data_IF_459853066480
#
_entry.id   IF_459853066480
#
_cell.length_a   1.000
_cell.length_b   1.000
_cell.length_c   1.000
_cell.angle_alpha   90.00
_cell.angle_beta   90.00
_cell.angle_gamma   90.00
#
_symmetry.space_group_name_H-M   'P 1'
#
loop_
_entity.id
_entity.type
_entity.pdbx_description
1 polymer ?
#
# COMPACT_ATOMS: atom_id res chain seq x y z
N UNK A 1 42.18 36.92 19.10
CA UNK A 1 41.72 35.32 19.18
C UNK A 1 40.58 35.31 19.97
N UNK A 2 39.89 34.78 19.46
CA UNK A 2 38.59 34.85 20.51
C UNK A 2 37.82 33.65 19.72
N UNK A 3 37.31 32.78 20.03
CA UNK A 3 37.35 31.52 19.88
C UNK A 3 36.03 31.12 18.31
N UNK A 4 36.64 31.12 17.19
CA UNK A 4 35.63 30.26 16.33
C UNK A 4 34.96 28.87 16.85
N UNK A 5 34.13 28.83 17.66
CA UNK A 5 33.78 27.53 17.75
C UNK A 5 31.85 27.45 18.14
N UNK A 6 31.14 28.45 18.15
CA UNK A 6 30.24 28.43 18.79
C UNK A 6 28.36 28.61 17.27
N UNK A 7 29.50 28.78 16.31
CA UNK A 7 28.69 29.28 14.57
C UNK A 7 28.46 27.93 13.87
N UNK A 8 28.77 26.45 14.21
CA UNK A 8 28.53 25.40 13.66
C UNK A 8 27.76 24.12 13.84
N UNK A 9 27.43 24.78 15.36
CA UNK A 9 26.02 23.77 15.97
C UNK A 9 24.91 24.43 15.59
N UNK A 10 24.72 25.49 15.36
CA UNK A 10 23.09 25.77 14.98
C UNK A 10 22.76 25.28 13.69
N UNK A 11 23.80 24.77 12.54
CA UNK A 11 23.85 24.54 11.52
C UNK A 11 23.44 22.92 11.02
N UNK A 12 23.65 21.99 12.31
CA UNK A 12 23.25 21.05 12.35
C UNK A 12 21.54 20.26 13.18
N UNK A 13 21.46 21.38 13.25
CA UNK A 13 20.21 20.66 14.35
C UNK A 13 18.97 21.28 13.04
N UNK A 14 18.89 22.05 11.80
CA UNK A 14 18.15 22.25 10.76
C UNK A 14 18.03 21.12 9.87
N UNK A 15 18.62 20.29 10.08
CA UNK A 15 18.81 18.58 9.17
C UNK A 15 17.76 17.37 9.51
N UNK A 16 17.45 18.01 10.53
CA UNK A 16 16.61 17.05 11.10
C UNK A 16 14.91 17.25 10.60
N UNK A 17 14.61 18.24 9.52
CA UNK A 17 12.91 18.28 9.37
C UNK A 17 13.06 17.37 8.30
N UNK A 18 12.69 16.02 8.81
CA UNK A 18 12.03 14.88 7.99
C UNK A 18 11.05 15.24 7.39
N UNK A 19 11.42 15.85 6.17
CA UNK A 19 9.88 16.34 5.30
C UNK A 19 8.62 15.20 5.28
N UNK A 20 7.88 15.56 5.68
CA UNK A 20 6.85 14.61 6.60
C UNK A 20 5.79 14.33 4.94
N UNK A 21 5.37 12.86 4.76
CA UNK A 21 4.44 12.53 3.72
C UNK A 21 3.17 14.19 4.06
N UNK A 22 3.30 14.39 2.17
CA UNK A 22 2.38 15.47 2.07
C UNK A 22 0.89 15.10 2.49
N UNK A 23 0.30 16.07 3.24
CA UNK A 23 -1.39 15.79 3.41
C UNK A 23 -1.37 14.72 4.77
N UNK A 24 -0.22 13.92 5.50
CA UNK A 24 -0.34 13.71 6.76
C UNK A 24 -0.08 14.28 8.13
N UNK A 25 -1.18 14.21 9.00
CA UNK A 25 -0.96 14.84 10.18
C UNK A 25 -1.38 14.08 11.40
N UNK A 26 -0.37 14.17 12.35
CA UNK A 26 -0.35 13.75 13.56
C UNK A 26 -0.56 12.17 13.29
N UNK A 27 0.66 11.43 14.68
CA UNK A 27 0.81 10.05 14.71
C UNK A 27 0.05 10.14 16.17
N UNK A 28 -0.36 8.68 16.00
CA UNK A 28 -1.17 8.04 17.47
C UNK A 28 -0.64 6.43 17.33
N UNK A 29 0.25 5.90 18.36
CA UNK A 29 0.90 4.70 18.37
C UNK A 29 -0.84 3.87 18.98
N UNK A 30 -1.16 3.08 18.32
CA UNK A 30 -2.34 1.80 18.53
C UNK A 30 -1.84 0.52 18.70
N UNK A 31 -2.49 -0.13 19.88
CA UNK A 31 -2.03 -1.47 19.84
C UNK A 31 -3.89 -2.04 19.20
N UNK A 32 -3.62 -3.02 17.29
CA UNK A 32 -4.88 -3.38 17.30
C UNK A 32 -5.16 -4.64 18.00
N UNK A 33 -6.37 -5.40 18.40
CA UNK A 33 -6.61 -5.75 19.07
C UNK A 33 -7.50 -7.30 18.64
N UNK A 34 -7.05 -7.96 17.54
CA UNK A 34 -7.88 -9.21 17.00
C UNK A 34 -8.72 -10.10 17.96
N UNK A 35 -10.03 -9.91 17.40
CA UNK A 35 -11.40 -10.12 18.49
C UNK A 35 -11.58 -11.64 17.86
N UNK A 36 -12.01 -13.05 18.77
CA UNK A 36 -12.44 -14.12 18.20
C UNK A 36 -14.02 -13.97 17.82
N UNK A 37 -13.90 -14.90 16.79
CA UNK A 37 -15.20 -14.80 16.39
C UNK A 37 -15.97 -16.20 16.84
N UNK A 38 -16.97 -15.75 17.52
CA UNK A 38 -17.58 -16.78 18.64
C UNK A 38 -18.33 -18.28 17.29
N UNK A 39 -17.35 -18.95 16.55
CA UNK A 39 -17.90 -19.77 15.81
C UNK A 39 -19.13 -20.40 16.52
N UNK A 40 -20.38 -20.06 15.88
CA UNK A 40 -21.47 -20.73 15.92
C UNK A 40 -20.84 -22.87 15.25
N UNK A 41 -20.52 -23.43 16.64
CA UNK A 41 -20.25 -24.61 16.33
C UNK A 41 -21.70 -25.23 16.25
N UNK A 42 -21.65 -26.03 15.31
CA UNK A 42 -22.56 -27.59 14.92
C UNK A 42 -23.67 -26.95 14.44
N UNK A 43 -23.57 -26.79 13.29
CA UNK A 43 -24.08 -28.36 12.18
C UNK A 43 -23.74 -28.04 10.78
N UNK A 44 -23.41 -29.27 9.99
CA UNK A 44 -23.12 -29.58 8.71
C UNK A 44 -21.60 -29.43 8.16
N UNK A 45 -20.65 -30.12 8.54
CA UNK A 45 -20.37 -31.64 7.78
C UNK A 45 -19.47 -31.41 6.24
N UNK A 46 -18.57 -32.15 6.03
CA UNK A 46 -17.79 -32.54 4.79
C UNK A 46 -17.83 -31.55 3.75
N UNK A 47 -16.18 -30.63 3.69
CA UNK A 47 -15.29 -30.93 2.23
C UNK A 47 -13.97 -30.70 2.78
N UNK A 48 -13.17 -32.15 1.94
CA UNK A 48 -12.22 -32.36 2.17
C UNK A 48 -10.94 -31.27 1.31
N UNK A 49 -10.26 -30.99 2.66
CA UNK A 49 -8.99 -30.44 1.84
C UNK A 49 -8.27 -30.56 3.28
N UNK A 50 -7.23 -31.45 3.64
CA UNK A 50 -5.79 -31.40 4.59
C UNK A 50 -5.08 -30.44 4.60
N UNK A 51 -5.76 -29.01 3.89
CA UNK A 51 -4.30 -27.77 4.26
C UNK A 51 -4.80 -27.03 5.45
N UNK A 52 -4.38 -26.83 6.20
CA UNK A 52 -4.83 -25.24 7.18
C UNK A 52 -4.74 -24.45 6.31
N UNK A 53 -6.01 -23.64 6.44
CA UNK A 53 -5.38 -22.29 5.56
C UNK A 53 -4.93 -21.24 6.27
N UNK A 54 -3.78 -20.61 5.81
CA UNK A 54 -2.89 -19.97 6.70
C UNK A 54 -3.44 -18.85 6.85
N UNK A 55 -4.33 -17.58 6.46
CA UNK A 55 -5.42 -16.67 5.72
C UNK A 55 -7.04 -17.05 6.85
N UNK A 56 -7.34 -16.71 7.60
CA UNK A 56 -9.38 -16.51 7.92
C UNK A 56 -9.84 -16.01 6.71
N UNK A 57 -11.00 -16.23 6.66
CA UNK A 57 -11.93 -15.37 6.00
C UNK A 57 -12.46 -14.15 5.83
N UNK A 58 -12.41 -14.33 7.63
CA UNK A 58 -13.04 -13.01 8.11
C UNK A 58 -12.33 -12.52 9.25
N UNK A 59 -12.36 -11.42 9.68
CA UNK A 59 -11.51 -11.02 10.82
C UNK A 59 -11.87 -9.66 11.40
N UNK A 60 -11.86 -9.72 12.38
CA UNK A 60 -12.29 -8.35 13.76
C UNK A 60 -11.23 -7.63 14.24
N UNK A 61 -11.23 -7.04 13.86
CA UNK A 61 -9.78 -5.84 14.74
C UNK A 61 -10.40 -4.94 15.92
N UNK A 62 -10.32 -4.47 16.76
CA UNK A 62 -10.38 -3.32 17.95
C UNK A 62 -9.26 -2.49 17.71
N UNK A 63 -9.58 -1.26 17.68
CA UNK A 63 -8.74 0.04 17.15
C UNK A 63 -9.27 1.08 18.05
N UNK A 64 -8.63 1.69 19.10
CA UNK A 64 -8.33 2.17 20.46
C UNK A 64 -7.91 3.98 19.17
N UNK A 65 -8.77 4.75 18.81
CA UNK A 65 -8.18 6.00 18.15
C UNK A 65 -8.67 7.23 19.10
N UNK A 66 -7.72 7.90 19.61
CA UNK A 66 -8.10 8.75 20.72
C UNK A 66 -8.79 8.21 21.62
N UNK A 67 -9.84 8.90 22.25
CA UNK A 67 -11.38 8.86 22.84
C UNK A 67 -12.79 7.17 22.17
N UNK A 68 -12.48 6.93 20.83
CA UNK A 68 -13.48 6.31 19.99
C UNK A 68 -12.63 4.97 20.29
N UNK A 69 -13.50 3.88 19.92
CA UNK A 69 -13.00 2.62 20.34
C UNK A 69 -13.57 2.02 18.59
N UNK A 70 -13.07 2.05 17.19
CA UNK A 70 -13.25 1.32 16.35
C UNK A 70 -12.85 -0.31 15.97
N UNK A 71 -13.95 -1.04 15.43
CA UNK A 71 -13.81 -2.27 15.24
C UNK A 71 -14.14 -2.30 13.99
N UNK A 72 -12.70 -3.07 13.00
CA UNK A 72 -12.94 -3.50 11.87
C UNK A 72 -13.55 -4.31 11.53
N UNK A 73 -13.90 -4.53 10.85
CA UNK A 73 -14.83 -5.78 10.62
C UNK A 73 -13.83 -5.70 8.73
N UNK A 74 -13.56 -7.50 8.55
CA UNK A 74 -12.47 -7.23 7.56
C UNK A 74 -12.88 -8.64 6.54
N UNK A 75 -13.31 -8.98 5.64
CA UNK A 75 -13.10 -10.07 4.94
C UNK A 75 -12.31 -10.33 3.84
N UNK A 76 -11.58 -11.66 3.19
CA UNK A 76 -10.20 -11.90 2.54
C UNK A 76 -11.22 -11.17 1.48
N UNK A 77 -9.89 -10.43 0.35
CA UNK A 77 -10.60 -9.84 -0.58
C UNK A 77 -10.32 -10.47 -1.92
N UNK A 78 -11.66 -11.32 -2.20
CA UNK A 78 -11.90 -11.96 -2.84
C UNK A 78 -11.69 -11.41 -4.46
N UNK A 79 -11.42 -12.09 -5.60
CA UNK A 79 -11.37 -11.54 -7.37
C UNK A 79 -10.95 -9.99 -7.45
N UNK A 80 -9.67 -9.57 -6.68
CA UNK A 80 -8.48 -9.17 -7.24
C UNK A 80 -7.52 -9.32 -7.82
N UNK A 81 -7.60 -10.73 -7.69
CA UNK A 81 -6.46 -10.81 -8.80
C UNK A 81 -7.66 -12.13 -9.82
N UNK A 82 -7.12 -12.23 -11.22
CA UNK A 82 -7.65 -12.64 -12.13
C UNK A 82 -7.10 -14.41 -11.92
N UNK A 83 -7.93 -15.48 -12.74
CA UNK A 83 -7.52 -16.81 -12.80
C UNK A 83 -6.46 -17.24 -13.46
N UNK A 84 -6.60 -16.23 -14.46
CA UNK A 84 -4.94 -16.68 -14.84
C UNK A 84 -4.02 -15.58 -14.86
N UNK A 85 -3.83 -15.13 -13.60
CA UNK A 85 -3.20 -14.14 -13.34
C UNK A 85 -1.34 -14.67 -13.59
N UNK A 86 -0.50 -13.83 -13.52
CA UNK A 86 0.59 -13.97 -14.57
C UNK A 86 1.52 -13.08 -13.93
N UNK A 87 2.86 -13.05 -14.00
CA UNK A 87 3.99 -12.34 -13.20
C UNK A 87 5.22 -12.42 -14.62
N UNK A 88 5.55 -11.57 -15.32
CA UNK A 88 6.31 -11.60 -15.98
C UNK A 88 7.83 -10.99 -15.79
N UNK A 89 9.44 -11.63 -15.67
CA UNK A 89 10.71 -11.12 -14.95
C UNK A 89 11.47 -11.62 -16.34
N UNK A 90 12.61 -10.52 -16.25
CA UNK A 90 13.70 -11.06 -17.50
C UNK A 90 14.79 -11.67 -16.36
N UNK A 91 15.69 -12.83 -17.34
CA UNK A 91 16.66 -13.06 -16.38
C UNK A 91 17.94 -11.85 -17.10
N UNK A 92 19.09 -12.88 -16.12
CA UNK A 92 20.46 -11.98 -16.61
C UNK A 92 20.50 -12.12 -18.05
N UNK A 93 19.85 -12.49 -19.12
CA UNK A 93 20.09 -12.68 -20.49
C UNK A 93 19.25 -12.15 -21.30
N UNK A 94 18.82 -11.28 -20.62
CA UNK A 94 17.14 -10.15 -21.17
C UNK A 94 16.06 -10.75 -21.30
N UNK A 95 16.33 -12.29 -21.45
CA UNK A 95 14.78 -13.20 -21.83
C UNK A 95 13.98 -12.69 -20.51
N UNK A 96 12.61 -13.14 -21.34
CA UNK A 96 11.27 -12.94 -20.55
C UNK A 96 10.86 -14.46 -19.84
N UNK A 97 10.56 -14.60 -18.21
CA UNK A 97 10.21 -15.59 -18.17
C UNK A 97 8.89 -15.59 -17.51
N UNK A 98 7.54 -15.57 -17.40
CA UNK A 98 6.38 -15.53 -16.88
C UNK A 98 6.32 -16.94 -15.80
N UNK A 99 5.51 -16.81 -15.24
CA UNK A 99 4.93 -17.59 -14.07
C UNK A 99 3.50 -17.49 -13.70
N UNK A 100 2.78 -17.78 -13.55
CA UNK A 100 1.16 -18.62 -13.31
C UNK A 100 1.50 -18.49 -11.79
N UNK A 101 1.47 -17.71 -10.61
CA UNK A 101 1.36 -19.31 -9.29
C UNK A 101 0.11 -19.21 -8.91
N UNK A 102 0.12 -20.25 -8.57
CA UNK A 102 -0.96 -20.61 -8.02
C UNK A 102 -1.30 -19.96 -6.37
N UNK A 103 -1.90 -18.80 -6.49
CA UNK A 103 -2.26 -18.23 -5.08
C UNK A 103 -3.31 -18.86 -4.51
N UNK A 104 -3.56 -19.61 -3.95
CA UNK A 104 -4.75 -20.05 -3.24
C UNK A 104 -5.03 -19.33 -2.06
N UNK A 105 -3.83 -18.83 -1.28
CA UNK A 105 -3.97 -18.35 0.13
C UNK A 105 -3.28 -16.60 0.57
N UNK A 106 -3.57 -16.23 0.68
CA UNK A 106 -3.24 -14.39 0.81
C UNK A 106 -3.66 -13.40 2.02
N UNK A 107 -2.84 -12.79 2.64
CA UNK A 107 -3.56 -11.75 3.36
C UNK A 107 -3.52 -10.80 3.45
N UNK A 108 -4.25 -10.54 2.16
CA UNK A 108 -5.11 -9.15 1.86
C UNK A 108 -6.70 -8.79 2.28
N UNK A 109 -7.29 -7.99 2.59
CA UNK A 109 -8.61 -7.99 3.12
C UNK A 109 -9.30 -7.11 2.66
N UNK A 110 -10.90 -6.38 2.65
CA UNK A 110 -11.02 -5.09 2.15
C UNK A 110 -12.63 -5.45 3.66
N UNK A 111 -13.34 -4.15 3.81
CA UNK A 111 -14.30 -4.22 4.90
C UNK A 111 -14.62 -2.78 5.40
N UNK A 112 -15.44 -3.03 6.45
CA UNK A 112 -15.70 -1.60 6.72
C UNK A 112 -15.43 -1.61 8.75
N UNK A 113 -16.31 -0.84 9.00
CA UNK A 113 -16.26 -0.16 10.43
C UNK A 113 -17.67 -0.71 10.66
N UNK A 114 -17.53 -1.90 11.84
CA UNK A 114 -18.97 -1.76 12.58
C UNK A 114 -19.60 -0.22 12.64
N UNK A 115 -21.03 -0.65 12.91
CA UNK A 115 -21.68 0.84 13.25
C UNK A 115 -21.65 1.94 12.60
N UNK A 116 -20.53 1.79 11.28
CA UNK A 116 -20.52 3.25 10.87
C UNK A 116 -20.49 2.62 9.05
N UNK A 117 -22.15 3.71 8.97
CA UNK A 117 -22.11 3.46 7.52
C UNK A 117 -21.40 4.01 6.29
N UNK A 118 -20.57 5.47 6.93
CA UNK A 118 -19.71 5.46 5.48
C UNK A 118 -18.40 5.71 6.19
N UNK A 119 -18.18 3.62 5.77
CA UNK A 119 -16.54 3.55 5.86
C UNK A 119 -16.30 2.71 5.07
N UNK A 120 -14.91 2.21 5.15
CA UNK A 120 -14.50 1.53 3.74
C UNK A 120 -12.58 1.16 4.71
N UNK A 121 -12.57 0.01 4.13
CA UNK A 121 -11.10 -0.36 4.78
C UNK A 121 -10.59 -1.47 3.91
N UNK A 122 -9.21 -1.24 3.49
CA UNK A 122 -8.15 -2.21 2.59
C UNK A 122 -6.84 -2.24 3.15
N UNK A 123 -6.53 -3.92 3.73
CA UNK A 123 -6.06 -3.82 4.68
C UNK A 123 -5.26 -5.38 4.49
N UNK A 124 -3.49 -4.87 4.63
CA UNK A 124 -2.95 -5.91 4.53
C UNK A 124 -2.57 -6.85 6.06
N UNK A 125 -2.34 -7.95 6.21
CA UNK A 125 -2.40 -8.80 7.51
C UNK A 125 -1.20 -9.21 7.32
N UNK A 126 -0.45 -9.42 5.90
CA UNK A 126 0.96 -10.14 5.84
C UNK A 126 1.95 -9.88 6.54
N UNK A 127 2.06 -8.99 7.62
CA UNK A 127 3.59 -8.71 8.58
C UNK A 127 2.63 -7.56 9.65
N UNK A 128 1.41 -7.90 10.18
CA UNK A 128 1.31 -7.09 10.68
C UNK A 128 0.28 -6.14 10.12
N UNK A 129 -1.00 -5.16 10.35
CA UNK A 129 -2.01 -4.52 9.92
C UNK A 129 -1.42 -3.05 9.22
N UNK A 130 -1.00 -3.46 7.60
CA UNK A 130 -0.67 -2.33 7.00
C UNK A 130 -2.01 -1.86 5.73
N UNK A 131 -2.20 -0.81 5.72
CA UNK A 131 -3.15 -0.36 4.62
C UNK A 131 -4.01 0.83 5.33
N UNK A 132 -5.28 1.16 4.66
CA UNK A 132 -5.85 2.19 4.80
C UNK A 132 -7.85 1.66 4.97
N UNK A 133 -7.97 3.02 6.33
CA UNK A 133 -9.77 3.23 6.23
C UNK A 133 -9.76 4.24 6.60
N UNK A 134 -11.02 4.51 6.07
CA UNK A 134 -12.22 5.63 6.39
C UNK A 134 -12.97 5.37 7.34
N UNK A 135 -13.57 6.87 7.87
CA UNK A 135 -14.82 6.51 8.50
C UNK A 135 -15.33 8.32 8.72
N UNK A 136 -16.51 8.22 7.93
CA UNK A 136 -16.99 9.76 7.33
C UNK A 136 -15.78 10.01 6.26
N UNK A 137 -15.80 11.57 6.32
CA UNK A 137 -14.76 12.31 5.87
C UNK A 137 -13.20 11.84 6.47
N UNK A 138 -13.36 11.02 7.47
CA UNK A 138 -11.73 11.19 8.03
C UNK A 138 -11.18 9.88 7.31
N UNK A 139 -9.87 9.99 6.73
CA UNK A 139 -8.94 8.84 6.54
C UNK A 139 -7.82 8.81 7.06
N UNK A 140 -7.45 7.57 7.07
CA UNK A 140 -6.59 6.74 7.76
C UNK A 140 -5.76 5.82 7.29
N UNK A 141 -4.18 5.99 7.44
CA UNK A 141 -3.41 5.25 7.17
C UNK A 141 -2.80 4.04 8.58
N UNK A 142 -2.29 3.28 8.44
CA UNK A 142 -1.86 2.06 9.83
C UNK A 142 -1.27 1.28 9.40
N UNK A 143 0.19 1.28 10.14
CA UNK A 143 1.17 0.69 9.47
C UNK A 143 1.80 0.45 10.34
N UNK A 144 2.41 -1.13 10.71
CA UNK A 144 3.39 -1.96 11.83
C UNK A 144 4.44 -0.79 11.77
N UNK A 145 4.89 -0.82 13.81
CA UNK A 145 5.81 -0.27 13.85
C UNK A 145 6.77 -1.47 14.08
N UNK A 146 6.62 -3.26 14.05
CA UNK A 146 7.18 -4.06 13.58
C UNK A 146 6.90 -4.52 12.97
N UNK A 147 7.12 -5.83 12.19
CA UNK A 147 6.62 -6.34 11.19
C UNK A 147 5.84 -8.26 12.20
N UNK A 148 5.22 -7.71 12.04
CA UNK A 148 4.71 -8.60 13.64
C UNK A 148 3.02 -8.71 13.57
N UNK A 149 1.89 -9.69 13.32
CA UNK A 149 0.67 -9.60 13.27
C UNK A 149 -0.23 -8.97 14.74
N UNK A 150 0.88 -9.38 15.78
CA UNK A 150 0.77 -8.56 17.02
C UNK A 150 1.98 -7.36 17.20
N UNK A 151 1.31 -6.66 18.00
CA UNK A 151 2.49 -5.57 18.05
C UNK A 151 1.74 -4.09 17.97
N UNK A 152 2.18 -3.34 18.28
CA UNK A 152 1.73 -1.98 18.06
C UNK A 152 2.33 -1.28 16.16
N UNK A 153 1.07 -0.27 16.30
CA UNK A 153 0.85 0.28 14.98
C UNK A 153 0.88 1.30 15.03
N UNK A 154 1.21 2.81 14.18
CA UNK A 154 0.97 3.76 13.78
C UNK A 154 0.20 4.24 13.07
N UNK A 155 -1.07 4.80 13.66
CA UNK A 155 -2.29 5.65 12.82
C UNK A 155 -1.86 6.98 12.50
N UNK A 156 -1.80 7.44 11.06
CA UNK A 156 -1.56 8.91 10.30
C UNK A 156 -2.79 9.44 9.73
N UNK A 157 -3.19 10.05 10.48
CA UNK A 157 -4.50 11.19 9.83
C UNK A 157 -3.95 11.42 8.24
N UNK A 158 -4.85 11.39 7.31
CA UNK A 158 -4.15 11.99 6.26
C UNK A 158 -5.83 12.89 5.81
N UNK A 159 -4.95 13.96 5.62
CA UNK A 159 -5.54 14.97 5.19
C UNK A 159 -5.64 15.09 3.65
N UNK A 160 -6.53 15.30 2.83
CA UNK A 160 -6.76 15.35 0.94
C UNK A 160 -6.28 17.00 1.01
N UNK A 161 -6.10 17.59 2.43
CA UNK A 161 -5.59 19.12 1.84
C UNK A 161 -4.02 19.37 1.27
N UNK A 162 -3.57 18.66 0.27
CA UNK A 162 -2.81 18.86 -0.24
C UNK A 162 -2.75 20.49 -0.66
N UNK A 163 -1.55 21.01 -0.26
CA UNK A 163 -1.09 22.85 -0.60
C UNK A 163 -1.46 23.13 -2.02
N UNK A 164 -2.03 22.59 -3.01
CA UNK A 164 -1.43 22.83 -4.59
C UNK A 164 -2.98 22.53 -5.04
N UNK A 165 -4.14 23.38 -5.29
CA UNK A 165 -4.81 23.93 -6.08
C UNK A 165 -4.38 24.29 -7.42
N UNK A 166 -4.10 23.04 -8.48
CA UNK A 166 -3.82 23.11 -9.43
C UNK A 166 -5.32 23.00 -10.44
N UNK A 167 -5.66 23.73 -11.39
CA UNK A 167 -6.63 23.87 -12.33
C UNK A 167 -7.08 22.42 -12.70
N UNK A 168 -6.36 21.79 -12.35
CA UNK A 168 -6.97 20.40 -12.83
C UNK A 168 -7.49 19.90 -11.57
N UNK A 169 -8.80 20.05 -10.96
CA UNK A 169 -9.31 19.69 -9.58
C UNK A 169 -10.02 18.45 -9.58
N UNK A 170 -8.73 17.94 -8.99
CA UNK A 170 -9.35 16.89 -8.12
C UNK A 170 -9.94 17.25 -7.10
N UNK A 171 -11.09 18.09 -7.13
CA UNK A 171 -12.05 18.08 -6.00
C UNK A 171 -12.20 17.01 -5.07
N UNK A 172 -12.00 17.07 -3.71
CA UNK A 172 -11.87 15.96 -2.89
C UNK A 172 -13.35 14.89 -3.22
N UNK A 173 -13.00 14.05 -3.74
CA UNK A 173 -13.83 12.69 -3.89
C UNK A 173 -14.41 12.32 -2.44
N UNK A 174 -15.62 13.04 -2.56
CA UNK A 174 -16.61 12.25 -1.41
C UNK A 174 -16.84 11.58 -1.98
N UNK A 175 -16.70 10.52 -1.53
CA UNK A 175 -17.09 9.08 -2.08
C UNK A 175 -19.00 8.77 -1.64
N UNK A 176 -19.55 9.87 -1.21
CA UNK A 176 -21.00 9.83 -1.18
C UNK A 176 -21.38 9.54 -2.63
N UNK A 177 -21.94 8.30 -3.05
CA UNK A 177 -23.26 8.59 -3.95
C UNK A 177 -24.06 9.25 -4.18
N UNK A 178 -23.67 10.51 -4.36
CA UNK A 178 -24.46 12.16 -4.69
C UNK A 178 -25.51 10.91 -5.88
N UNK A 179 -26.77 10.87 -5.55
CA UNK A 179 -27.63 10.58 -6.87
C UNK A 179 -27.75 11.87 -7.41
N UNK A 180 -26.85 12.91 -8.62
CA UNK A 180 -27.58 13.56 -9.42
C UNK A 180 -28.90 13.13 -9.50
N UNK A 181 -30.56 14.09 -9.39
CA UNK A 181 -31.36 14.21 -10.05
C UNK A 181 -30.87 14.71 -11.08
N UNK A 182 -30.90 13.79 -11.99
CA UNK A 182 -30.35 14.25 -13.55
C UNK A 182 -31.92 14.57 -13.89
N UNK A 183 -31.96 16.09 -14.79
CA UNK A 183 -33.11 16.91 -15.17
C UNK A 183 -33.79 15.90 -15.66
N UNK A 184 -35.04 15.88 -15.63
CA UNK A 184 -35.76 14.55 -16.27
C UNK A 184 -36.42 14.82 -17.69
N UNK A 185 -35.63 15.54 -18.55
CA UNK A 185 -36.24 15.78 -19.74
C UNK A 185 -35.60 15.05 -20.60
N UNK A 186 -35.10 13.72 -21.10
CA UNK A 186 -35.00 13.40 -22.44
C UNK A 186 -34.10 12.00 -22.20
N UNK A 187 -34.43 11.00 -20.83
CA UNK A 187 -33.82 9.94 -21.65
C UNK A 187 -34.72 8.75 -21.74
N UNK A 188 -34.20 8.53 -23.46
CA UNK A 188 -34.59 7.22 -24.01
C UNK A 188 -34.41 5.78 -23.12
N UNK A 189 -35.59 5.26 -22.81
CA UNK A 189 -35.62 4.04 -21.71
C UNK A 189 -34.28 3.42 -21.87
N UNK A 190 -33.55 3.30 -22.98
CA UNK A 190 -32.24 2.35 -22.83
C UNK A 190 -30.91 2.75 -22.17
N UNK A 191 -31.50 3.42 -21.81
CA UNK A 191 -29.70 4.02 -20.66
C UNK A 191 -30.00 3.82 -19.28
N UNK A 192 -31.31 3.37 -18.78
CA UNK A 192 -31.27 3.13 -17.25
C UNK A 192 -30.61 1.94 -17.23
N UNK A 193 -30.89 1.02 -17.74
CA UNK A 193 -29.98 0.02 -17.72
C UNK A 193 -28.58 -0.44 -17.75
N UNK A 194 -27.91 0.48 -18.16
CA UNK A 194 -26.26 0.13 -18.53
C UNK A 194 -25.88 0.33 -16.50
N UNK A 195 -26.64 1.71 -16.55
CA UNK A 195 -26.02 1.96 -15.09
C UNK A 195 -26.23 1.11 -13.65
N UNK A 196 -26.86 -0.09 -13.94
CA UNK A 196 -26.86 -0.88 -12.51
C UNK A 196 -26.14 -2.37 -12.84
N UNK A 197 -25.73 -2.07 -14.49
CA UNK A 197 -24.37 -3.49 -14.57
C UNK A 197 -22.99 -3.18 -13.82
N UNK A 198 -22.52 -4.13 -13.42
CA UNK A 198 -21.46 -4.13 -12.93
C UNK A 198 -20.78 -4.34 -13.74
N UNK A 199 -19.28 -3.11 -13.93
CA UNK A 199 -18.58 -3.37 -14.74
C UNK A 199 -17.06 -3.80 -14.46
N UNK A 200 -16.04 -4.40 -15.16
CA UNK A 200 -14.95 -4.93 -14.57
C UNK A 200 -14.04 -4.16 -15.66
N UNK A 201 -12.87 -4.00 -14.74
CA UNK A 201 -11.57 -3.41 -15.37
C UNK A 201 -10.31 -4.64 -15.07
N UNK A 202 -9.79 -4.65 -16.31
CA UNK A 202 -8.78 -5.87 -16.27
C UNK A 202 -7.47 -5.14 -15.92
N UNK A 203 -6.87 -4.80 -15.14
CA UNK A 203 -5.97 -4.30 -14.69
C UNK A 203 -4.71 -5.16 -15.30
N UNK A 204 -3.26 -4.19 -15.21
CA UNK A 204 -2.35 -4.94 -15.73
C UNK A 204 -1.10 -3.68 -15.19
N UNK A 205 -0.06 -4.29 -14.44
CA UNK A 205 1.50 -3.31 -13.93
C UNK A 205 2.14 -3.48 -14.27
N UNK A 206 2.70 -2.84 -15.13
CA UNK A 206 4.38 -2.55 -15.59
C UNK A 206 4.85 -1.84 -14.05
N UNK A 207 6.27 -2.63 -13.56
CA UNK A 207 7.17 -1.84 -12.88
C UNK A 207 8.52 -1.37 -13.41
N UNK A 208 8.45 -0.41 -13.35
CA UNK A 208 10.39 -0.25 -13.96
C UNK A 208 11.32 -1.13 -13.31
N UNK A 209 12.44 -0.98 -13.81
CA UNK A 209 14.22 -1.33 -13.58
C UNK A 209 14.04 -0.61 -11.85
N UNK A 210 13.75 0.86 -11.64
CA UNK A 210 14.16 1.47 -10.64
C UNK A 210 13.30 0.72 -9.48
N UNK A 211 11.88 0.65 -9.58
CA UNK A 211 11.42 -0.16 -8.67
C UNK A 211 11.37 -1.21 -8.60
N UNK A 212 11.83 -1.77 -9.65
CA UNK A 212 11.99 -2.98 -9.14
C UNK A 212 13.63 -3.76 -8.00
N UNK A 213 14.56 -2.53 -8.77
CA UNK A 213 15.93 -2.47 -7.37
C UNK A 213 15.41 -2.14 -6.14
N UNK A 214 14.69 -1.11 -6.25
CA UNK A 214 13.83 -0.71 -4.81
C UNK A 214 13.45 -1.31 -3.89
N UNK A 215 12.73 -2.36 -4.31
CA UNK A 215 11.48 -3.49 -3.46
C UNK A 215 12.23 -5.03 -4.12
N UNK A 216 13.46 -5.25 -4.57
CA UNK A 216 13.88 -6.46 -4.89
C UNK A 216 14.10 -7.59 -3.81
N UNK A 217 14.62 -6.90 -2.67
CA UNK A 217 14.54 -7.54 -1.69
C UNK A 217 13.89 -7.24 0.08
N UNK A 218 13.47 -8.52 0.12
CA UNK A 218 12.90 -9.86 -0.53
C UNK A 218 12.03 -9.53 -1.92
N UNK A 219 12.51 -10.81 -2.75
CA UNK A 219 11.79 -10.76 -3.96
C UNK A 219 10.85 -10.84 -4.24
N UNK A 220 9.81 -10.68 -2.91
CA UNK A 220 8.27 -11.14 -3.17
C UNK A 220 7.49 -9.42 -2.11
N UNK A 221 8.76 -8.66 -2.62
CA UNK A 221 8.12 -7.06 -1.62
C UNK A 221 7.76 -6.56 -2.52
N UNK A 222 8.13 -6.52 -3.40
CA UNK A 222 7.17 -6.16 -5.10
C UNK A 222 5.97 -6.46 -4.98
N UNK A 223 5.83 -7.50 -5.43
CA UNK A 223 4.52 -8.24 -5.55
C UNK A 223 3.42 -8.04 -4.47
N UNK A 224 3.90 -8.02 -3.38
CA UNK A 224 2.76 -8.09 -2.12
C UNK A 224 2.76 -6.45 -1.87
N UNK A 225 3.52 -5.54 -2.37
CA UNK A 225 3.10 -3.82 -2.98
C UNK A 225 2.15 -3.65 -3.70
N UNK A 226 2.61 -4.23 -5.02
CA UNK A 226 1.28 -4.14 -6.13
C UNK A 226 -0.06 -4.62 -5.57
N UNK A 227 -0.32 -5.91 -5.49
CA UNK A 227 -1.56 -6.40 -4.61
C UNK A 227 -1.71 -5.41 -3.64
N UNK A 228 -0.82 -5.19 -2.55
CA UNK A 228 -2.01 -4.18 -2.28
C UNK A 228 -2.14 -2.79 -2.22
N UNK A 229 -1.91 -2.02 -3.64
CA UNK A 229 -2.21 -1.30 -4.20
C UNK A 229 -3.56 -1.44 -5.18
N UNK A 230 -3.33 -2.56 -5.44
CA UNK A 230 -4.86 -3.06 -5.96
C UNK A 230 -5.66 -3.73 -5.51
N UNK A 231 -5.83 -4.10 -4.22
CA UNK A 231 -6.62 -4.08 -2.70
C UNK A 231 -7.15 -2.76 -2.55
N UNK A 232 -6.21 -1.79 -2.98
CA UNK A 232 -6.97 -0.27 -2.50
C UNK A 232 -7.94 0.27 -3.42
N UNK A 233 -7.12 0.09 -4.93
CA UNK A 233 -8.10 0.63 -5.96
C UNK A 233 -9.27 0.32 -6.12
N UNK A 234 -9.16 -1.53 -6.05
CA UNK A 234 -10.73 -2.05 -6.42
C UNK A 234 -11.80 -1.27 -5.23
N UNK A 235 -11.05 -1.51 -3.67
CA UNK A 235 -12.14 -0.50 -2.81
C UNK A 235 -12.86 0.52 -2.99
N UNK A 236 -11.94 1.55 -3.75
CA UNK A 236 -12.01 2.49 -4.24
C UNK A 236 -13.74 2.44 -5.40
N UNK A 237 -13.35 1.65 -6.31
CA UNK A 237 -13.54 1.71 -7.55
C UNK A 237 -15.17 0.82 -7.29
N UNK A 238 -15.34 -0.33 -6.04
CA UNK A 238 -16.15 -0.94 -5.84
C UNK A 238 -17.15 0.32 -5.26
N UNK A 239 -17.09 1.51 -4.68
CA UNK A 239 -18.12 2.73 -4.63
C UNK A 239 -18.89 2.99 -5.78
N UNK A 240 -18.10 2.72 -7.10
CA UNK A 240 -18.82 2.87 -8.57
C UNK A 240 -19.35 1.78 -8.92
N UNK A 241 -19.12 1.02 -8.17
CA UNK A 241 -19.84 -0.46 -8.79
C UNK A 241 -19.35 -0.93 -9.70
N UNK A 242 -17.69 -0.90 -9.95
CA UNK A 242 -16.31 -0.80 -10.74
C UNK A 242 -16.08 -2.03 -10.30
N UNK A 243 -15.52 -3.36 -10.31
CA UNK A 243 -14.51 -3.78 -10.33
C UNK A 243 -13.34 -4.26 -10.87
N UNK A 244 -11.97 -3.92 -10.51
CA UNK A 244 -10.92 -3.98 -10.76
C UNK A 244 -10.37 -5.72 -10.39
N UNK A 245 -9.70 -6.19 -10.98
CA UNK A 245 -9.00 -7.40 -11.13
C UNK A 245 -7.81 -7.31 -12.13
N UNK A 246 -6.99 -7.72 -10.79
CA UNK A 246 -5.54 -7.88 -11.57
C UNK A 246 -4.99 -8.85 -12.62
N UNK A 247 -4.79 -9.04 -13.79
CA UNK A 247 -4.43 -9.88 -14.62
C UNK A 247 -3.21 -10.20 -15.00
N UNK A 248 -2.13 -9.24 -14.26
CA UNK A 248 -0.72 -9.78 -14.49
C UNK A 248 -0.04 -8.36 -13.85
N UNK A 249 1.49 -8.90 -13.69
CA UNK A 249 2.27 -7.81 -13.64
C UNK A 249 3.61 -8.23 -14.62
N UNK A 250 4.66 -6.90 -15.06
CA UNK A 250 5.27 -7.54 -15.76
C UNK A 250 6.61 -6.54 -14.91
N UNK A 251 7.80 -6.86 -14.55
CA UNK A 251 9.12 -6.20 -13.92
C UNK A 251 9.91 -6.42 -14.40
N UNK A 252 10.33 -5.28 -15.36
CA UNK A 252 11.73 -4.77 -15.80
C UNK A 252 12.87 -4.86 -15.40
N UNK A 253 13.09 -6.25 -14.97
CA UNK A 253 14.30 -6.71 -14.11
C UNK A 253 15.39 -6.91 -14.41
N UNK A 254 15.47 -6.49 -15.95
CA UNK A 254 16.81 -6.43 -16.39
C UNK A 254 17.04 -5.57 -17.42
N UNK A 255 16.86 -4.20 -16.81
CA UNK A 255 16.39 -2.84 -17.74
C UNK A 255 15.02 -2.52 -18.13
N UNK A 256 15.03 -1.09 -18.35
CA UNK A 256 14.09 -1.05 -19.06
C UNK A 256 13.47 -1.01 -20.50
N UNK A 257 12.43 -1.64 -20.42
CA UNK A 257 11.74 -1.96 -21.89
C UNK A 257 11.24 -0.25 -23.08
N UNK A 258 11.47 0.94 -22.27
CA UNK A 258 11.01 1.48 -22.98
C UNK A 258 12.44 3.35 -21.89
N UNK A 259 12.89 3.90 -22.91
CA UNK A 259 12.77 5.28 -22.43
C UNK A 259 12.10 5.79 -21.33
N UNK A 260 12.62 6.22 -20.25
CA UNK A 260 12.07 6.95 -19.32
C UNK A 260 12.39 8.55 -19.10
N UNK A 261 11.83 9.29 -19.21
CA UNK A 261 12.26 10.87 -19.53
C UNK A 261 11.83 11.53 -18.51
N UNK A 262 12.66 12.57 -18.11
CA UNK A 262 11.69 13.58 -17.45
C UNK A 262 10.46 14.19 -17.98
N UNK A 263 9.89 14.42 -18.93
CA UNK A 263 8.67 14.72 -19.67
C UNK A 263 7.58 13.48 -19.58
N UNK A 264 6.85 13.73 -18.88
CA UNK A 264 5.61 13.07 -18.57
C UNK A 264 4.85 12.59 -19.75
N UNK A 265 4.54 13.63 -20.63
CA UNK A 265 3.90 13.14 -21.95
C UNK A 265 4.22 12.43 -23.07
N UNK A 266 5.62 12.63 -22.80
CA UNK A 266 7.20 11.73 -23.69
C UNK A 266 6.70 10.18 -23.09
N UNK A 267 7.08 10.65 -22.00
CA UNK A 267 7.26 8.75 -21.33
C UNK A 267 5.78 7.77 -21.51
N UNK A 268 4.61 8.80 -21.03
CA UNK A 268 3.33 8.22 -21.20
C UNK A 268 3.02 7.92 -22.51
N UNK A 269 3.69 8.51 -24.32
CA UNK A 269 3.62 8.41 -25.55
C UNK A 269 4.21 7.45 -25.70
N UNK A 270 5.78 7.05 -24.66
CA UNK A 270 6.22 5.95 -25.06
C UNK A 270 6.04 5.03 -24.71
N UNK A 271 5.37 4.49 -23.24
CA UNK A 271 4.23 3.91 -22.96
C UNK A 271 3.41 2.93 -23.63
N UNK A 272 2.43 4.09 -23.67
CA UNK A 272 1.45 4.22 -25.14
C UNK A 272 1.70 3.17 -25.92
N UNK A 273 3.04 3.54 -26.84
CA UNK A 273 2.93 2.41 -27.78
C UNK A 273 3.97 1.61 -27.49
N UNK A 274 4.49 0.96 -26.67
CA UNK A 274 5.32 -0.22 -26.36
C UNK A 274 3.81 -1.10 -25.76
N UNK A 275 3.05 -0.66 -24.87
CA UNK A 275 1.89 -1.30 -24.51
C UNK A 275 1.16 -1.88 -25.98
N UNK A 276 1.05 -1.15 -26.48
CA UNK A 276 -0.11 -1.64 -27.67
C UNK A 276 0.85 -2.39 -28.88
N UNK A 277 1.96 -2.09 -28.91
CA UNK A 277 3.00 -2.85 -30.22
C UNK A 277 3.20 -3.82 -29.51
N UNK A 278 4.01 -4.33 -28.03
CA UNK A 278 4.18 -5.43 -27.62
C UNK A 278 3.78 -5.74 -26.35
N UNK A 279 2.88 -5.31 -25.57
CA UNK A 279 2.37 -5.93 -24.26
C UNK A 279 0.93 -6.83 -25.07
N UNK A 280 0.77 -5.72 -25.54
CA UNK A 280 -0.91 -6.57 -25.95
C UNK A 280 -1.28 -7.62 -26.91
N UNK A 281 0.30 -8.08 -27.48
CA UNK A 281 0.49 -9.12 -28.59
C UNK A 281 0.77 -10.62 -27.62
N UNK A 282 0.72 -10.66 -26.38
CA UNK A 282 0.80 -11.64 -25.39
C UNK A 282 0.41 -11.32 -24.54
N UNK A 283 -0.58 -10.39 -23.95
CA UNK A 283 -1.39 -10.49 -22.63
C UNK A 283 -2.61 -9.54 -22.99
N UNK A 284 -3.79 -9.76 -22.51
CA UNK A 284 -5.13 -9.36 -22.64
C UNK A 284 -5.32 -8.69 -21.42
N UNK A 285 -5.85 -7.07 -21.31
CA UNK A 285 -5.88 -6.21 -20.46
C UNK A 285 -6.68 -5.07 -20.82
N UNK A 286 -7.53 -4.01 -19.83
CA UNK A 286 -8.67 -3.58 -20.65
C UNK A 286 -7.60 -2.13 -20.40
N UNK A 287 -6.46 -1.89 -19.23
CA UNK A 287 -6.04 -1.04 -18.53
C UNK A 287 -4.57 -1.40 -18.03
N UNK A 288 -3.06 -0.74 -18.59
CA UNK A 288 -2.19 -0.86 -18.11
C UNK A 288 -1.61 0.37 -17.27
N UNK A 289 -0.69 0.25 -15.95
CA UNK A 289 -0.26 0.97 -15.17
C UNK A 289 1.48 1.02 -15.24
N UNK A 290 2.04 1.82 -15.53
CA UNK A 290 3.33 1.97 -15.39
C UNK A 290 3.44 2.68 -14.08
N UNK A 291 4.27 1.92 -13.08
CA UNK A 291 4.62 2.25 -12.22
C UNK A 291 6.31 2.47 -12.02
N UNK A 292 6.94 3.87 -11.94
CA UNK A 292 8.01 4.37 -12.10
C UNK A 292 8.90 5.33 -10.64
N UNK A 293 10.40 5.11 -10.67
CA UNK A 293 10.90 5.96 -9.42
C UNK A 293 11.62 6.97 -10.05
N UNK A 294 11.86 6.90 -11.64
CA UNK A 294 12.67 7.64 -12.27
C UNK A 294 12.85 9.37 -12.42
N UNK A 295 11.64 9.97 -12.19
CA UNK A 295 11.67 11.17 -12.11
C UNK A 295 11.56 12.34 -10.91
N UNK A 296 12.20 11.71 -9.77
CA UNK A 296 12.44 12.39 -8.47
C UNK A 296 11.81 13.84 -8.32
N UNK A 297 12.04 14.52 -9.49
CA UNK A 297 11.89 16.08 -9.40
C UNK A 297 10.93 17.02 -9.57
N UNK A 298 9.89 16.08 -10.22
CA UNK A 298 8.34 16.59 -10.32
C UNK A 298 7.22 16.45 -9.62
N UNK A 299 6.74 17.53 -9.35
CA UNK A 299 5.21 17.04 -8.35
C UNK A 299 4.18 16.62 -8.62
N UNK A 300 4.06 16.27 -9.56
CA UNK A 300 3.19 15.35 -10.48
C UNK A 300 3.32 14.21 -10.27
N UNK A 301 2.23 13.11 -8.99
CA UNK A 301 2.30 12.00 -9.24
C UNK A 301 2.05 10.75 -10.10
N UNK A 302 1.32 11.43 -11.51
CA UNK A 302 1.06 10.21 -12.95
C UNK A 302 0.51 11.17 -13.60
N UNK A 303 0.11 10.42 -15.13
CA UNK A 303 -0.49 11.27 -15.81
C UNK A 303 -1.05 10.09 -16.94
N UNK A 304 -2.00 10.56 -17.26
CA UNK A 304 -2.74 9.56 -18.23
C UNK A 304 -3.75 10.06 -19.08
N UNK A 305 -4.41 9.39 -20.13
CA UNK A 305 -5.30 10.12 -21.13
C UNK A 305 -6.75 10.13 -20.70
N UNK A 306 -6.91 11.05 -20.64
CA UNK A 306 -8.33 11.82 -20.26
C UNK A 306 -9.62 10.59 -21.22
N UNK A 307 -10.61 9.97 -20.57
CA UNK A 307 -11.30 8.85 -21.70
C UNK A 307 -11.01 7.86 -22.10
N UNK A 308 -9.38 7.58 -21.74
CA UNK A 308 -8.83 6.53 -22.18
C UNK A 308 -8.72 5.35 -22.07
N UNK A 309 -9.70 4.51 -21.38
CA UNK A 309 -9.90 3.29 -20.88
C UNK A 309 -10.31 2.66 -21.87
N UNK A 310 -9.86 1.33 -22.61
CA UNK A 310 -10.22 0.32 -23.12
C UNK A 310 -10.15 0.82 -24.78
N UNK A 311 -9.40 2.14 -24.62
CA UNK A 311 -8.85 1.93 -26.40
C UNK A 311 -7.45 1.95 -26.82
N UNK A 312 -7.35 1.47 -27.68
CA UNK A 312 -5.72 0.69 -27.88
C UNK A 312 -4.89 1.02 -27.60
N UNK A 313 -4.20 2.59 -27.83
CA UNK A 313 -3.06 2.90 -27.90
C UNK A 313 -3.40 3.68 -26.26
N UNK A 314 -4.33 4.35 -25.67
CA UNK A 314 -4.54 5.33 -24.89
C UNK A 314 -4.71 4.66 -23.20
N UNK A 315 -5.15 3.47 -23.59
CA UNK A 315 -5.34 2.85 -22.25
C UNK A 315 -4.21 2.34 -21.48
N UNK A 316 -3.56 3.19 -20.95
CA UNK A 316 -2.66 3.66 -19.95
C UNK A 316 -2.35 4.41 -19.10
N UNK A 317 -1.64 4.12 -18.10
CA UNK A 317 -0.87 5.28 -17.24
C UNK A 317 0.08 5.15 -16.78
N UNK A 318 1.33 6.48 -16.43
CA UNK A 318 2.44 6.60 -15.78
C UNK A 318 2.14 7.04 -14.16
N UNK A 319 2.41 6.26 -13.06
CA UNK A 319 2.45 6.79 -11.55
C UNK A 319 3.44 6.60 -11.29
N UNK A 320 3.96 7.29 -10.46
CA UNK A 320 4.90 7.92 -9.50
C UNK A 320 4.73 7.22 -8.26
N UNK A 321 5.93 5.92 -8.73
CA UNK A 321 5.97 5.09 -6.92
C UNK A 321 7.27 5.93 -5.95
N UNK A 322 6.19 6.33 -4.81
CA UNK A 322 6.56 6.93 -3.85
C UNK A 322 7.81 6.39 -3.25
N UNK A 323 9.01 7.26 -2.94
CA UNK A 323 10.31 7.01 -1.73
C UNK A 323 9.64 6.92 -0.36
N UNK A 324 9.14 6.01 -0.02
CA UNK A 324 8.36 5.57 1.33
C UNK A 324 10.36 5.74 2.43
N UNK A 325 9.80 6.84 2.89
CA UNK A 325 11.01 6.85 4.11
C UNK A 325 10.27 6.88 5.19
N UNK A 326 9.52 5.92 5.67
CA UNK A 326 8.90 5.30 6.75
C UNK A 326 9.66 4.47 7.26
N UNK A 327 10.49 3.44 6.27
CA UNK A 327 11.21 2.08 6.47
C UNK A 327 12.68 2.80 7.17
N UNK A 328 13.14 3.75 7.24
CA UNK A 328 14.37 4.53 8.01
C UNK A 328 14.12 5.69 8.92
N UNK A 329 12.80 5.46 9.65
CA UNK A 329 12.80 6.25 10.77
C UNK A 329 12.33 5.02 11.63
N UNK A 330 13.20 4.22 11.96
CA UNK A 330 13.54 3.09 13.15
C UNK A 330 14.10 4.41 14.07
N UNK A 331 13.60 3.98 15.56
CA UNK A 331 14.26 4.85 16.52
C UNK A 331 15.51 4.29 16.71
N UNK A 332 16.64 4.96 16.20
CA UNK A 332 18.28 4.26 16.46
C UNK A 332 18.19 3.72 18.09
N UNK A 333 18.98 2.68 17.94
CA UNK A 333 18.64 1.69 19.44
C UNK A 333 19.43 2.67 20.52
N UNK A 334 18.41 2.89 21.35
CA UNK A 334 19.02 3.58 22.48
C UNK A 334 20.15 2.95 23.27
N UNK A 335 21.09 3.75 23.01
CA UNK A 335 22.53 3.71 23.81
C UNK A 335 22.20 2.44 24.81
N UNK A 336 22.38 1.53 25.22
CA UNK A 336 22.73 0.79 25.87
C UNK A 336 23.53 1.41 27.35
N UNK A 337 23.30 1.69 28.26
CA UNK A 337 23.82 2.54 29.32
C UNK A 337 24.67 1.15 29.74
N UNK A 338 25.75 0.34 29.36
CA UNK A 338 26.71 -0.33 30.00
C UNK A 338 26.54 -0.14 31.59
N UNK A 339 26.24 -0.85 32.04
CA UNK A 339 26.42 -1.00 33.98
C UNK A 339 27.85 -1.53 33.89
N UNK A 340 28.38 0.01 34.51
CA UNK A 340 29.54 -0.06 34.52
C UNK A 340 29.89 -1.45 35.93
N UNK A 341 30.09 -2.54 35.50
CA UNK A 341 30.38 -3.32 36.93
C UNK A 341 31.03 -3.24 37.89
N UNK A 342 30.60 -2.87 38.89
CA UNK A 342 31.29 -2.63 40.55
C UNK A 342 32.08 -4.03 40.46
N UNK A 343 33.36 -3.91 40.47
CA UNK A 343 34.64 -4.63 40.58
C UNK A 343 34.54 -4.39 42.49
N UNK A 344 34.31 -6.05 42.76
CA UNK A 344 34.63 -6.66 43.87
C UNK A 344 35.71 -5.46 44.91
N UNK A 345 35.06 -5.76 45.82
CA UNK A 345 35.33 -5.30 46.99
C UNK A 345 35.95 -6.51 48.51
N UNK A 346 36.74 -7.01 48.06
CA UNK A 346 37.70 -7.94 48.97
C UNK A 346 37.19 -8.02 50.35
N UNK A 347 36.39 -8.89 51.13
CA UNK A 347 36.69 -8.41 52.74
C UNK A 347 37.87 -9.35 52.87
N UNK A 348 38.28 -8.69 53.75
CA UNK A 348 39.97 -9.16 54.49
C UNK A 348 39.25 -10.14 55.69
N UNK A 349 39.11 -10.99 56.06
CA UNK A 349 39.01 -11.69 57.55
C UNK A 349 40.24 -11.51 58.09
N UNK A 350 40.35 -11.38 59.47
CA UNK A 350 41.53 -11.28 60.01
C UNK A 350 41.81 -12.18 60.54
N UNK A 351 43.19 -12.68 60.55
CA UNK A 351 43.84 -13.84 60.94
C UNK A 351 44.08 -13.18 62.81
N UNK A 352 43.76 -14.46 63.76
CA UNK A 352 43.76 -14.46 64.99
C UNK A 352 45.23 -15.04 64.91
N UNK A 353 46.19 -13.81 65.66
CA UNK A 353 47.90 -14.60 66.02
C UNK A 353 48.44 -15.88 66.61
N UNK A 354 49.39 -16.64 66.67
CA UNK A 354 49.87 -16.99 67.50
C UNK A 354 51.36 -16.96 67.44
N UNK A 355 52.14 -16.30 68.47
CA UNK A 355 54.00 -16.08 68.70
C UNK A 355 53.42 -17.36 69.86
N UNK A 356 54.81 -17.93 69.18
CA UNK A 356 55.56 -18.94 69.55
C UNK A 356 56.96 -19.94 68.92
#
# INVERSE_FOLDING_TARGET
MFPTGIFLMSVLISQMQGRGIVGVEGQELVHPKKLSLLQKRDLERIHDSDTPEEYEEELLYEIKLGRKTLTLHLLKAREFLALNYSETYYNIKREMVTRHPQILDHCFYQGSIIHEFDSAASISTCNGLRGFFRVNDQRYLIEPVKYSDEGDHLVFKYNVKAPYATNYSCEGLNFTKKSTLIDAKNIEEHKVEDYHKEKFIELFVVADEFVYRRNSKPQNKLRKRIWGMVNFVNMIYKALNIRVTLTGMEIWSAGDEIEIVSNLESTLLHFSTWQETVLKKRKDFDHVILLSGKWLYTSMQGIAYPGGICQTLRSCSVVKHPCNKIQQMQPNPIPAISEESETSMHTQQPTSGRIQ
#
